data_IF_229412123011
#
_entry.id   IF_229412123011
#
_cell.length_a   1.000
_cell.length_b   1.000
_cell.length_c   1.000
_cell.angle_alpha   90.00
_cell.angle_beta   90.00
_cell.angle_gamma   90.00
#
_symmetry.space_group_name_H-M   'P 1'
#
loop_
_entity.id
_entity.type
_entity.pdbx_description
1 polymer ?
#
# COMPACT_ATOMS: atom_id res chain seq x y z
N UNK A 1 32.09 -24.64 5.16
CA UNK A 1 30.68 -24.54 4.24
C UNK A 1 29.81 -24.95 5.26
N UNK A 2 28.72 -23.55 5.61
CA UNK A 2 27.40 -24.14 5.71
C UNK A 2 26.67 -24.63 5.17
N UNK A 3 26.16 -25.94 5.79
CA UNK A 3 25.32 -26.69 5.47
C UNK A 3 23.95 -25.57 5.74
N UNK A 4 22.97 -25.45 3.80
CA UNK A 4 21.64 -24.93 4.04
C UNK A 4 20.47 -26.11 5.00
N UNK A 5 20.13 -25.69 5.57
CA UNK A 5 18.96 -26.17 6.39
C UNK A 5 18.22 -26.37 4.82
N UNK A 6 17.64 -27.69 4.96
CA UNK A 6 17.13 -28.55 4.17
C UNK A 6 15.92 -27.81 3.96
N UNK A 7 14.60 -27.50 3.31
CA UNK A 7 13.56 -26.83 3.00
C UNK A 7 12.83 -28.00 4.08
N UNK A 8 12.74 -27.46 5.07
CA UNK A 8 11.52 -28.51 5.94
C UNK A 8 10.24 -28.01 5.25
N UNK A 9 9.88 -28.97 4.50
CA UNK A 9 8.23 -28.77 3.99
C UNK A 9 7.14 -28.96 5.29
N UNK A 10 7.04 -27.51 5.47
CA UNK A 10 5.45 -27.72 6.75
C UNK A 10 4.84 -28.13 5.71
N UNK A 11 4.38 -29.17 6.02
CA UNK A 11 2.45 -29.21 5.74
C UNK A 11 1.57 -28.95 6.12
N UNK A 12 1.44 -27.88 5.84
CA UNK A 12 0.12 -26.87 6.15
C UNK A 12 -1.28 -28.04 6.31
N UNK A 13 -1.36 -27.90 7.37
CA UNK A 13 -2.94 -29.05 7.53
C UNK A 13 -3.90 -28.12 6.86
N UNK A 14 -4.64 -29.20 5.99
CA UNK A 14 -5.37 -28.73 5.08
C UNK A 14 -6.51 -27.51 5.67
N UNK A 15 -6.86 -28.19 6.85
CA UNK A 15 -7.76 -27.58 7.80
C UNK A 15 -7.54 -26.00 8.12
N UNK A 16 -6.08 -26.00 8.23
CA UNK A 16 -5.85 -24.23 8.56
C UNK A 16 -6.04 -23.31 7.38
N UNK A 17 -6.02 -23.74 6.10
CA UNK A 17 -6.13 -22.53 5.06
C UNK A 17 -7.49 -22.94 4.90
N UNK A 18 -8.40 -23.86 5.59
CA UNK A 18 -9.69 -23.76 5.27
C UNK A 18 -10.13 -22.65 6.43
N UNK A 19 -9.75 -22.53 7.55
CA UNK A 19 -10.03 -21.63 8.58
C UNK A 19 -9.68 -20.49 8.29
N UNK A 20 -8.12 -20.37 7.69
CA UNK A 20 -8.49 -18.99 6.96
C UNK A 20 -8.99 -18.67 6.12
N UNK A 21 -9.38 -19.14 4.99
CA UNK A 21 -10.33 -19.22 4.07
C UNK A 21 -12.20 -18.47 4.22
N UNK A 22 -12.33 -19.05 5.37
CA UNK A 22 -13.78 -19.14 6.22
C UNK A 22 -13.69 -17.60 6.86
N UNK A 23 -12.35 -17.35 7.32
CA UNK A 23 -11.94 -16.04 8.02
C UNK A 23 -11.99 -15.03 7.30
N UNK A 24 -11.41 -14.83 5.79
CA UNK A 24 -11.26 -14.43 4.87
C UNK A 24 -12.87 -13.88 4.44
N UNK A 25 -13.52 -15.13 3.83
CA UNK A 25 -14.70 -14.82 3.75
C UNK A 25 -15.99 -14.24 5.14
N UNK A 26 -15.74 -14.90 6.00
CA UNK A 26 -16.40 -13.78 6.84
C UNK A 26 -16.64 -12.40 6.98
N UNK A 27 -15.30 -11.69 7.02
CA UNK A 27 -14.97 -10.74 7.03
C UNK A 27 -14.94 -9.89 5.57
N UNK A 28 -15.11 -10.37 4.33
CA UNK A 28 -15.79 -10.53 3.06
C UNK A 28 -16.78 -10.12 3.31
N UNK A 29 -17.67 -11.04 3.77
CA UNK A 29 -19.21 -11.33 3.90
C UNK A 29 -19.75 -9.90 4.68
N UNK A 30 -19.20 -9.53 5.63
CA UNK A 30 -19.42 -8.50 6.74
C UNK A 30 -18.78 -7.15 5.89
N UNK A 31 -17.82 -6.45 4.98
CA UNK A 31 -18.01 -5.98 4.43
C UNK A 31 -18.66 -5.32 3.27
N UNK A 32 -19.25 -6.75 2.95
CA UNK A 32 -19.91 -6.67 1.83
C UNK A 32 -21.65 -6.62 2.14
N UNK A 33 -22.12 -7.56 2.58
CA UNK A 33 -23.57 -7.85 3.15
C UNK A 33 -24.44 -6.65 4.44
N UNK A 34 -23.45 -6.50 5.09
CA UNK A 34 -24.07 -5.07 6.09
C UNK A 34 -25.38 -3.72 5.44
N UNK A 35 -26.29 -4.45 5.59
CA UNK A 35 -27.42 -3.35 5.28
C UNK A 35 -27.20 -2.06 5.66
N UNK A 36 -27.61 -1.20 4.85
CA UNK A 36 -27.64 0.50 5.17
C UNK A 36 -26.60 0.76 4.92
N UNK A 37 -25.17 0.83 4.69
CA UNK A 37 -24.34 1.16 4.26
C UNK A 37 -23.33 1.13 3.33
N UNK A 38 -23.25 2.04 2.55
CA UNK A 38 -22.60 2.07 1.07
C UNK A 38 -20.93 1.68 1.38
N UNK A 39 -20.89 0.73 -0.40
CA UNK A 39 -19.60 0.44 -0.34
C UNK A 39 -18.34 1.48 0.43
N UNK A 40 -19.09 2.96 0.11
CA UNK A 40 -17.68 3.65 -0.38
C UNK A 40 -17.60 4.35 1.06
N UNK A 41 -19.13 3.88 1.68
CA UNK A 41 -18.36 4.73 3.42
C UNK A 41 -17.80 3.44 4.12
N UNK A 42 -17.94 2.33 3.75
CA UNK A 42 -16.94 1.08 4.56
C UNK A 42 -15.68 1.23 4.01
N UNK A 43 -15.41 1.91 2.81
CA UNK A 43 -13.54 1.84 2.33
C UNK A 43 -12.95 3.09 3.50
N UNK A 44 -14.50 3.85 3.71
CA UNK A 44 -14.05 5.01 4.29
C UNK A 44 -13.65 5.03 5.81
N UNK A 45 -14.72 4.36 5.79
CA UNK A 45 -14.18 3.54 7.53
C UNK A 45 -12.93 2.69 8.21
N UNK A 46 -12.72 1.81 6.90
CA UNK A 46 -11.55 1.25 7.20
C UNK A 46 -10.28 2.22 6.70
N UNK A 47 -10.51 3.04 6.14
CA UNK A 47 -9.07 3.70 5.64
C UNK A 47 -9.28 5.14 6.94
N UNK A 48 -10.40 5.46 7.54
CA UNK A 48 -9.59 6.34 8.67
C UNK A 48 -8.95 6.19 9.49
N UNK A 49 -8.57 4.86 9.25
CA UNK A 49 -7.29 4.43 10.91
C UNK A 49 -6.36 4.96 10.79
N UNK A 50 -5.60 5.50 8.83
CA UNK A 50 -4.60 5.50 9.00
C UNK A 50 -4.46 7.15 8.07
N UNK A 51 -6.00 7.62 7.84
CA UNK A 51 -5.62 8.75 7.17
C UNK A 51 -6.72 9.99 8.02
N UNK A 52 -6.34 10.78 7.98
CA UNK A 52 -7.42 12.32 8.87
C UNK A 52 -8.24 12.18 8.13
N UNK A 53 -8.42 11.89 6.72
CA UNK A 53 -9.75 12.47 5.72
C UNK A 53 -10.02 13.70 5.79
N UNK A 54 -9.29 15.19 6.06
CA UNK A 54 -9.80 16.11 5.77
C UNK A 54 -10.24 16.31 4.81
N UNK A 55 -11.86 17.17 4.60
CA UNK A 55 -12.02 17.76 3.23
C UNK A 55 -11.14 18.43 2.55
N UNK A 56 -10.60 19.38 2.68
CA UNK A 56 -9.59 20.36 2.27
C UNK A 56 -8.66 19.59 1.28
N UNK A 57 -8.25 18.38 2.01
CA UNK A 57 -7.05 17.76 1.37
C UNK A 57 -7.57 15.96 0.43
N UNK A 58 -8.80 16.30 0.40
CA UNK A 58 -9.30 15.71 -0.54
C UNK A 58 -9.98 15.56 -1.53
N UNK A 59 -10.27 14.82 -2.87
CA UNK A 59 -10.42 14.69 -4.00
C UNK A 59 -11.98 14.14 -4.30
N UNK A 60 -13.35 14.96 -4.93
CA UNK A 60 -14.24 14.57 -5.06
C UNK A 60 -14.54 14.50 -6.35
N UNK A 61 -14.19 12.85 -7.20
CA UNK A 61 -15.07 12.26 -8.30
C UNK A 61 -16.45 11.84 -8.19
N UNK A 62 -17.48 12.95 -8.88
CA UNK A 62 -18.39 13.33 -8.85
C UNK A 62 -19.24 13.74 -7.54
N UNK A 63 -18.34 14.44 -7.13
CA UNK A 63 -19.08 14.79 -5.77
C UNK A 63 -19.13 14.30 -4.71
N UNK A 64 -18.28 13.39 -4.70
CA UNK A 64 -18.10 11.77 -3.66
C UNK A 64 -16.95 12.58 -3.41
N UNK A 65 -16.54 12.52 -1.91
CA UNK A 65 -15.32 12.17 -1.13
C UNK A 65 -14.53 10.46 -1.58
N UNK A 66 -13.23 10.93 -2.09
CA UNK A 66 -12.63 9.67 -1.92
C UNK A 66 -12.17 8.87 -0.60
N UNK A 67 -11.83 7.92 -0.26
CA UNK A 67 -11.65 7.36 1.29
C UNK A 67 -10.28 7.91 1.84
N UNK A 68 -9.50 8.14 0.91
CA UNK A 68 -8.03 8.47 1.02
C UNK A 68 -8.03 10.33 0.92
N UNK A 69 -7.05 10.88 1.42
CA UNK A 69 -6.58 12.22 1.24
C UNK A 69 -5.92 12.16 0.04
N UNK A 70 -5.72 13.47 -0.98
CA UNK A 70 -4.65 13.72 -2.27
C UNK A 70 -3.13 12.67 -2.07
N UNK A 71 -2.91 12.89 -0.90
CA UNK A 71 -1.31 12.50 -0.60
C UNK A 71 -1.50 10.67 -0.65
N UNK A 72 -2.05 10.08 0.11
CA UNK A 72 -2.22 9.03 0.35
C UNK A 72 -2.92 8.07 -0.48
N UNK A 73 -3.56 8.82 -1.49
CA UNK A 73 -4.37 8.23 -2.71
C UNK A 73 -3.41 8.04 -3.56
N UNK A 74 -2.56 8.65 -4.01
CA UNK A 74 -1.10 8.82 -4.74
C UNK A 74 0.11 8.17 -4.32
N UNK A 75 0.25 8.02 -2.84
CA UNK A 75 0.98 6.99 -2.43
C UNK A 75 0.84 5.42 -2.77
N UNK A 76 -0.52 5.01 -2.44
CA UNK A 76 -0.95 3.92 -2.56
C UNK A 76 -1.58 3.44 -3.75
N UNK A 77 -2.32 4.18 -4.89
CA UNK A 77 -2.29 4.13 -6.21
C UNK A 77 -0.89 4.17 -7.01
N UNK A 78 -0.16 4.84 -6.69
CA UNK A 78 1.45 5.02 -7.12
C UNK A 78 2.12 3.58 -6.94
N UNK A 79 2.26 2.83 -5.69
CA UNK A 79 2.14 2.01 -5.25
C UNK A 79 2.12 0.32 -5.74
N UNK A 80 0.24 0.42 -6.07
CA UNK A 80 -0.06 -0.68 -6.25
C UNK A 80 -0.03 -0.76 -7.94
N UNK A 81 0.17 0.32 -8.56
CA UNK A 81 0.43 0.82 -9.94
C UNK A 81 1.42 0.22 -10.55
N UNK A 82 2.67 0.77 -9.76
CA UNK A 82 4.05 0.34 -9.90
C UNK A 82 4.11 -1.03 -9.94
N UNK A 83 3.94 -1.57 -8.60
CA UNK A 83 3.73 -3.37 -8.46
C UNK A 83 3.18 -4.07 -9.79
N UNK A 84 2.08 -3.66 -10.22
CA UNK A 84 1.68 -4.38 -11.17
C UNK A 84 2.60 -3.89 -12.44
N UNK A 85 2.77 -2.87 -12.51
CA UNK A 85 3.86 -2.74 -13.65
C UNK A 85 5.10 -3.62 -14.10
N UNK A 86 5.65 -3.54 -12.59
CA UNK A 86 6.83 -4.82 -12.47
C UNK A 86 6.26 -6.13 -12.40
N UNK A 87 5.43 -6.18 -11.82
CA UNK A 87 4.84 -7.69 -12.40
C UNK A 87 4.66 -7.95 -13.93
N UNK A 88 3.89 -7.06 -14.58
CA UNK A 88 3.60 -7.74 -15.81
C UNK A 88 4.79 -7.61 -16.75
N UNK A 89 6.37 -6.89 -16.44
CA UNK A 89 7.58 -6.65 -16.91
C UNK A 89 8.54 -7.72 -16.40
N UNK A 90 7.82 -9.25 -15.86
CA UNK A 90 8.63 -9.56 -15.24
C UNK A 90 9.48 -9.80 -14.24
N UNK A 91 9.62 -8.59 -12.97
CA UNK A 91 10.36 -8.11 -12.44
C UNK A 91 9.85 -8.97 -11.22
N UNK A 92 8.76 -9.21 -10.97
CA UNK A 92 7.97 -9.66 -9.64
C UNK A 92 9.07 -10.30 -8.82
N UNK A 93 9.75 -11.21 -8.82
CA UNK A 93 11.08 -12.01 -8.23
C UNK A 93 12.28 -10.81 -8.42
N UNK A 94 12.47 -10.14 -8.11
CA UNK A 94 13.63 -9.10 -8.24
C UNK A 94 13.99 -9.12 -6.96
N UNK A 95 15.20 -9.19 -7.08
CA UNK A 95 15.78 -9.17 -5.56
C UNK A 95 17.09 -8.28 -5.11
N UNK A 96 17.77 -7.52 -6.05
CA UNK A 96 18.31 -6.57 -6.29
C UNK A 96 17.61 -5.23 -6.73
N UNK A 97 18.08 -4.32 -5.52
CA UNK A 97 17.95 -2.67 -6.03
C UNK A 97 18.27 -2.23 -7.04
N UNK A 98 17.33 -0.77 -7.51
CA UNK A 98 17.38 0.01 -8.79
C UNK A 98 18.96 0.09 -8.27
N UNK A 99 19.91 0.69 -10.13
CA UNK A 99 20.91 1.05 -9.84
C UNK A 99 21.31 2.66 -8.70
N UNK A 100 22.46 2.94 -8.48
CA UNK A 100 22.56 4.31 -7.44
C UNK A 100 21.85 5.35 -7.66
N UNK A 101 22.19 5.88 -8.68
CA UNK A 101 21.39 7.22 -9.48
C UNK A 101 19.94 7.00 -9.56
N UNK A 102 19.32 5.83 -9.86
CA UNK A 102 18.18 5.67 -9.46
C UNK A 102 17.34 5.46 -8.58
N UNK A 103 18.21 5.38 -7.23
CA UNK A 103 18.11 4.90 -5.81
C UNK A 103 17.63 6.55 -5.46
N UNK A 104 18.55 7.14 -5.81
CA UNK A 104 18.61 8.58 -5.22
C UNK A 104 17.61 9.27 -5.80
N UNK A 105 16.93 8.90 -6.98
CA UNK A 105 15.64 9.39 -7.27
C UNK A 105 14.57 9.11 -6.78
N UNK A 106 14.45 8.21 -6.47
CA UNK A 106 13.46 7.77 -6.05
C UNK A 106 13.55 8.05 -4.40
N UNK A 107 14.72 8.01 -3.52
CA UNK A 107 14.55 8.35 -2.26
C UNK A 107 14.42 9.86 -2.34
N UNK A 108 15.02 11.10 -3.13
CA UNK A 108 14.64 12.71 -3.53
C UNK A 108 12.97 12.64 -3.44
N UNK A 109 12.23 11.50 -3.99
CA UNK A 109 10.72 11.58 -4.37
C UNK A 109 9.74 11.50 -3.20
N UNK A 110 10.32 10.29 -1.82
CA UNK A 110 9.62 10.54 -0.90
C UNK A 110 10.25 11.75 0.22
N UNK A 111 11.14 12.12 0.04
CA UNK A 111 12.39 13.34 0.67
C UNK A 111 11.17 14.80 -0.02
N UNK A 112 11.17 14.57 -1.12
CA UNK A 112 9.95 16.02 -1.64
C UNK A 112 8.52 15.70 -0.90
N UNK A 113 8.07 14.28 -1.13
CA UNK A 113 6.72 13.93 -0.21
C UNK A 113 6.83 14.38 1.26
N UNK A 114 7.94 14.31 1.83
CA UNK A 114 8.36 14.68 3.14
C UNK A 114 8.12 16.09 3.44
N UNK A 115 8.99 16.93 2.92
CA UNK A 115 8.63 18.62 2.53
C UNK A 115 7.57 18.81 2.30
N UNK A 116 6.64 18.28 1.42
CA UNK A 116 5.12 19.04 1.16
C UNK A 116 4.18 18.28 2.48
N UNK A 117 4.75 17.29 2.86
CA UNK A 117 3.80 16.70 3.95
C UNK A 117 4.21 17.51 5.11
N UNK A 118 5.18 18.15 5.75
CA UNK A 118 5.29 19.16 7.17
C UNK A 118 5.08 20.52 6.34
N UNK A 119 4.92 20.96 5.04
CA UNK A 119 4.39 22.63 4.85
C UNK A 119 2.82 22.08 5.01
N UNK A 120 2.13 21.27 4.79
CA UNK A 120 0.79 21.13 4.89
C UNK A 120 0.62 21.01 6.18
N UNK A 121 0.97 20.35 6.99
CA UNK A 121 0.84 20.17 8.61
C UNK A 121 1.19 21.45 8.88
N UNK A 122 1.99 22.28 9.01
CA UNK A 122 2.36 23.61 9.50
C UNK A 122 1.18 24.61 9.33
N UNK A 123 0.35 24.28 7.39
CA UNK A 123 -0.38 25.51 7.18
C UNK A 123 -1.60 25.06 8.38
N UNK A 124 -2.04 23.77 8.32
CA UNK A 124 -2.53 23.38 8.95
C UNK A 124 -2.93 23.67 10.87
N UNK A 125 -1.57 23.62 11.37
CA UNK A 125 -1.14 24.01 12.77
C UNK A 125 -1.41 25.92 12.61
N UNK A 126 -1.62 26.66 11.52
CA UNK A 126 -1.95 28.52 11.48
C UNK A 126 -0.20 28.61 11.91
N UNK A 127 1.04 27.83 11.20
CA UNK A 127 2.37 28.17 12.20
C UNK A 127 2.54 28.28 10.09
N UNK A 128 3.97 29.31 10.12
CA UNK A 128 4.84 29.47 8.90
C UNK A 128 4.98 28.21 8.21
N UNK A 129 4.61 28.82 6.98
CA UNK A 129 5.14 27.45 6.11
C UNK A 129 5.53 28.34 4.70
N UNK A 130 5.99 27.45 3.50
CA UNK A 130 7.31 27.58 2.63
C UNK A 130 6.14 27.92 1.18
N UNK A 131 5.30 27.50 1.44
CA UNK A 131 3.81 27.55 -0.05
C UNK A 131 2.38 27.16 0.34
N UNK A 132 1.66 27.51 -0.58
CA UNK A 132 0.28 26.75 -0.20
C UNK A 132 0.01 25.73 -0.93
N UNK A 133 -0.32 24.73 -0.07
CA UNK A 133 -0.50 23.61 -0.31
C UNK A 133 -1.58 23.31 -1.20
N UNK A 134 -1.33 22.07 -2.39
CA UNK A 134 -2.43 22.17 -3.58
C UNK A 134 -2.81 20.58 -3.50
N UNK A 135 -3.82 20.03 -3.75
CA UNK A 135 -3.80 18.57 -4.11
C UNK A 135 -3.53 18.30 -4.93
N UNK A 136 -3.18 18.62 -6.17
CA UNK A 136 -2.46 17.77 -7.26
C UNK A 136 -0.77 17.87 -7.03
N UNK A 137 -0.30 18.97 -6.21
CA UNK A 137 1.32 18.40 -5.93
C UNK A 137 1.11 17.17 -4.46
N UNK A 138 -0.15 17.38 -4.23
CA UNK A 138 0.04 16.17 -2.83
C UNK A 138 -0.19 14.70 -3.67
N UNK A 139 -1.26 14.57 -4.64
CA UNK A 139 -1.22 13.70 -5.50
C UNK A 139 0.34 13.12 -6.03
N UNK A 140 0.95 14.32 -6.80
CA UNK A 140 2.03 14.02 -7.66
C UNK A 140 3.33 13.31 -6.72
N UNK A 141 3.53 14.01 -5.52
CA UNK A 141 3.93 13.82 -4.43
C UNK A 141 4.45 12.67 -3.99
N UNK A 142 2.50 11.92 -3.80
CA UNK A 142 2.40 10.54 -2.90
C UNK A 142 2.64 9.55 -4.29
N UNK A 143 1.98 9.59 -5.92
CA UNK A 143 2.83 8.66 -6.37
C UNK A 143 3.62 8.76 -6.67
N UNK A 144 5.08 9.61 -6.56
CA UNK A 144 6.29 9.29 -7.15
C UNK A 144 6.65 8.75 -5.45
N UNK A 145 6.11 8.67 -4.26
CA UNK A 145 6.93 8.19 -3.08
C UNK A 145 6.05 6.70 -3.28
N UNK A 146 4.97 6.39 -3.61
CA UNK A 146 4.56 5.08 -4.01
C UNK A 146 5.21 4.31 -5.42
N UNK A 147 5.70 5.17 -5.95
CA UNK A 147 7.18 4.71 -7.04
C UNK A 147 8.01 3.84 -6.29
N UNK A 148 8.60 4.56 -5.11
CA UNK A 148 9.51 5.02 -4.72
C UNK A 148 9.78 3.42 -3.75
N UNK A 149 8.78 3.60 -2.80
CA UNK A 149 8.02 2.31 -2.05
C UNK A 149 7.93 1.12 -2.95
N UNK A 150 7.62 0.88 -4.04
CA UNK A 150 7.37 -0.63 -4.82
C UNK A 150 8.38 -0.76 -5.63
N UNK A 151 9.01 -0.19 -5.11
CA UNK A 151 10.64 -0.13 -6.48
C UNK A 151 11.54 -1.01 -5.64
N UNK A 152 11.96 0.12 -4.35
CA UNK A 152 13.01 -0.23 -3.00
C UNK A 152 12.60 -1.48 -2.00
N UNK A 153 11.19 -1.48 -2.18
CA UNK A 153 10.27 -2.39 -1.06
C UNK A 153 10.57 -3.67 -1.92
N UNK A 154 9.86 -4.00 -2.39
CA UNK A 154 10.09 -5.26 -3.74
C UNK A 154 11.15 -6.08 -3.81
N UNK A 155 12.16 -5.45 -3.69
CA UNK A 155 13.67 -6.27 -4.03
C UNK A 155 13.80 -6.67 -2.46
N UNK A 156 13.31 -6.14 -1.28
CA UNK A 156 13.97 -5.93 -0.24
C UNK A 156 12.71 -7.31 0.63
N UNK A 157 11.44 -7.29 0.42
CA UNK A 157 10.80 -8.72 0.72
C UNK A 157 11.06 -9.75 -0.40
N UNK A 158 11.41 -9.62 -1.61
CA UNK A 158 11.99 -10.68 -1.93
C UNK A 158 12.90 -11.33 -1.50
N UNK A 159 14.03 -10.90 -1.13
CA UNK A 159 15.37 -11.12 -0.32
C UNK A 159 15.12 -11.88 1.11
N UNK A 160 14.34 -11.63 1.65
CA UNK A 160 13.39 -11.73 2.88
C UNK A 160 12.48 -13.00 2.58
N UNK A 161 12.22 -13.45 1.56
CA UNK A 161 10.59 -14.86 1.72
C UNK A 161 11.35 -15.75 0.39
N UNK A 162 11.75 -15.49 -0.78
CA UNK A 162 12.43 -16.51 -1.50
C UNK A 162 13.71 -17.07 -0.93
N UNK A 163 13.90 -18.84 -1.04
CA UNK A 163 14.86 -19.46 -0.91
C UNK A 163 16.31 -19.30 -1.95
N UNK A 164 15.00 -19.27 -2.84
CA UNK A 164 16.42 -18.97 -4.32
C UNK A 164 16.89 -17.76 -4.99
N UNK A 165 17.94 -17.57 -4.54
CA UNK A 165 18.34 -15.77 -5.18
C UNK A 165 17.96 -15.15 -6.90
N UNK A 166 17.41 -14.63 -6.91
CA UNK A 166 17.56 -13.78 -8.37
C UNK A 166 18.42 -12.72 -8.48
N UNK A 167 19.19 -12.61 -9.56
CA UNK A 167 19.89 -11.53 -9.84
C UNK A 167 19.49 -10.45 -10.20
N UNK A 168 17.87 -10.62 -10.59
CA UNK A 168 17.11 -9.48 -11.53
C UNK A 168 17.43 -8.28 -10.45
N UNK A 169 17.05 -6.86 -11.06
CA UNK A 169 16.73 -5.96 -10.40
C UNK A 169 15.72 -5.87 -10.59
N UNK A 170 14.65 -4.63 -10.08
CA UNK A 170 13.17 -4.13 -9.79
C UNK A 170 13.42 -3.66 -10.46
N UNK A 171 14.20 -2.08 -11.19
CA UNK A 171 14.37 -1.04 -12.06
C UNK A 171 15.90 -1.43 -12.58
N UNK A 172 15.92 -1.27 -13.78
CA UNK A 172 17.44 -2.23 -14.26
C UNK A 172 18.27 -1.00 -14.85
N UNK A 173 17.26 0.39 -15.72
CA UNK A 173 18.05 1.33 -16.24
C UNK A 173 16.75 2.51 -16.25
N UNK A 174 17.30 3.62 -16.31
CA UNK A 174 16.48 4.70 -16.86
C UNK A 174 15.30 4.31 -17.64
N UNK A 175 15.30 3.54 -19.12
CA UNK A 175 14.30 2.59 -19.73
C UNK A 175 13.37 2.56 -18.74
N UNK A 176 13.94 1.51 -18.16
CA UNK A 176 12.69 0.75 -17.18
C UNK A 176 12.26 1.42 -16.07
N UNK A 177 12.83 2.65 -15.68
CA UNK A 177 11.75 3.54 -15.02
C UNK A 177 10.84 4.28 -15.81
N UNK A 178 11.19 4.63 -17.02
CA UNK A 178 10.44 5.56 -17.67
C UNK A 178 8.79 4.65 -18.82
N UNK A 179 8.94 2.98 -18.23
CA UNK A 179 7.87 2.11 -18.69
C UNK A 179 7.03 2.16 -17.13
N UNK A 180 7.26 2.68 -16.14
CA UNK A 180 6.20 2.83 -15.16
C UNK A 180 5.95 4.40 -15.20
N UNK A 181 6.07 5.31 -15.85
CA UNK A 181 5.44 6.45 -16.11
C UNK A 181 4.07 6.27 -16.42
N UNK A 182 3.85 6.00 -17.76
CA UNK A 182 2.21 5.78 -18.17
C UNK A 182 1.63 5.60 -17.27
N UNK A 183 1.40 4.99 -16.23
CA UNK A 183 0.79 4.24 -15.17
C UNK A 183 0.60 5.03 -14.10
N UNK A 184 1.49 5.73 -13.74
CA UNK A 184 1.77 6.49 -13.07
C UNK A 184 0.59 7.58 -13.15
N UNK A 185 1.24 8.42 -14.95
CA UNK A 185 0.37 9.50 -15.41
C UNK A 185 -1.59 9.20 -15.98
N UNK A 186 -1.51 8.19 -15.92
CA UNK A 186 -2.84 7.76 -16.07
C UNK A 186 -3.37 7.96 -14.52
N UNK A 187 -3.03 7.04 -13.75
CA UNK A 187 -3.54 7.26 -12.00
C UNK A 187 -3.81 9.11 -11.70
N UNK A 188 -2.41 9.70 -12.10
CA UNK A 188 -2.83 10.69 -12.12
C UNK A 188 -3.86 11.79 -12.60
N UNK A 189 -3.79 11.44 -13.96
CA UNK A 189 -4.81 12.44 -14.64
C UNK A 189 -6.58 11.62 -14.36
N UNK A 190 -6.28 10.20 -13.47
CA UNK A 190 -7.82 9.64 -13.63
C UNK A 190 -8.56 10.38 -12.53
N UNK A 191 -7.29 10.56 -11.23
CA UNK A 191 -7.96 11.38 -9.93
C UNK A 191 -8.12 12.84 -10.04
N UNK A 192 -7.18 13.74 -11.10
CA UNK A 192 -7.35 14.81 -11.37
C UNK A 192 -8.48 15.33 -12.10
N UNK A 193 -9.06 14.43 -12.79
CA UNK A 193 -10.43 14.20 -13.98
C UNK A 193 -11.87 14.98 -12.65
N UNK A 194 -11.60 13.96 -11.77
CA UNK A 194 -12.56 13.93 -10.60
C UNK A 194 -13.83 13.70 -11.23
N UNK A 195 -13.95 12.80 -12.41
CA UNK A 195 -15.09 11.94 -13.10
C UNK A 195 -15.36 11.25 -12.05
N UNK A 196 -16.60 11.06 -11.56
CA UNK A 196 -17.70 9.90 -11.26
C UNK A 196 -17.32 8.78 -11.59
N UNK A 197 -17.03 7.99 -12.65
CA UNK A 197 -16.92 7.44 -13.29
C UNK A 197 -15.54 6.31 -13.00
N UNK A 198 -14.19 6.76 -12.08
CA UNK A 198 -13.67 6.59 -12.01
C UNK A 198 -13.60 6.58 -10.31
N UNK A 199 -14.71 7.40 -9.60
CA UNK A 199 -14.70 7.02 -8.35
C UNK A 199 -14.14 5.71 -7.83
N UNK A 200 -15.14 4.75 -7.77
CA UNK A 200 -15.19 3.11 -7.34
C UNK A 200 -14.23 2.56 -7.74
N UNK A 201 -12.92 2.80 -9.32
CA UNK A 201 -12.24 1.90 -9.16
C UNK A 201 -11.01 2.82 -8.53
N UNK A 202 -10.95 3.98 -8.23
CA UNK A 202 -9.73 4.80 -7.47
C UNK A 202 -9.99 4.47 -6.07
N UNK A 203 -10.65 4.34 -5.67
CA UNK A 203 -11.82 4.05 -4.02
C UNK A 203 -10.51 2.63 -3.75
N UNK A 204 -11.56 1.90 -4.67
CA UNK A 204 -11.10 0.79 -4.94
C UNK A 204 -9.48 0.18 -4.45
N UNK A 205 -9.05 1.04 -5.93
CA UNK A 205 -7.44 0.81 -6.04
C UNK A 205 -6.60 1.07 -4.66
N UNK A 206 -7.19 2.05 -4.33
CA UNK A 206 -6.42 3.01 -3.35
C UNK A 206 -6.49 1.90 -1.82
N UNK A 207 -7.28 1.56 -1.32
CA UNK A 207 -7.80 1.04 -0.10
C UNK A 207 -7.00 -0.46 -0.37
N UNK A 208 -6.71 -0.95 -1.47
CA UNK A 208 -6.09 -2.30 -1.76
C UNK A 208 -5.16 -1.88 -1.75
N UNK A 209 -4.44 -0.74 -2.49
CA UNK A 209 -2.65 -0.31 -2.02
C UNK A 209 -2.17 -0.27 -0.75
N UNK A 210 -3.19 0.12 0.16
CA UNK A 210 -3.18 0.44 1.71
C UNK A 210 -2.87 -0.64 2.32
N UNK A 211 -4.01 -1.67 2.42
CA UNK A 211 -4.17 -3.03 2.50
C UNK A 211 -2.94 -3.85 2.20
N UNK A 212 -2.17 -3.45 0.79
CA UNK A 212 -1.28 -4.39 0.35
C UNK A 212 -0.09 -3.82 1.16
N UNK A 213 -0.01 -2.27 0.92
CA UNK A 213 0.99 -2.16 2.22
C UNK A 213 1.60 -2.24 3.39
N UNK A 214 0.03 -2.25 3.99
CA UNK A 214 0.08 -2.95 5.58
C UNK A 214 0.52 -4.14 5.51
N UNK A 215 -0.45 -4.92 5.22
CA UNK A 215 0.00 -6.77 4.79
C UNK A 215 1.35 -7.19 4.85
N UNK A 216 2.02 -6.41 3.58
CA UNK A 216 3.43 -7.05 3.44
C UNK A 216 4.00 -6.49 4.87
N UNK A 217 4.25 -5.31 5.65
CA UNK A 217 4.43 -4.87 7.11
C UNK A 217 4.15 -5.95 7.46
N UNK A 218 3.16 -6.39 8.13
CA UNK A 218 2.58 -7.58 8.88
C UNK A 218 3.50 -8.95 8.03
N UNK A 219 3.27 -8.98 7.39
CA UNK A 219 4.17 -10.42 6.34
C UNK A 219 5.53 -10.75 7.10
N UNK A 220 6.31 -9.31 6.30
CA UNK A 220 7.47 -9.36 7.18
C UNK A 220 7.46 -9.61 9.54
N UNK A 221 6.75 -9.48 9.53
CA UNK A 221 6.82 -9.38 10.81
C UNK A 221 6.45 -10.93 11.73
N UNK A 222 5.40 -11.26 10.89
CA UNK A 222 4.90 -13.03 11.15
C UNK A 222 6.28 -13.58 9.93
N UNK A 223 6.66 -13.52 9.15
CA UNK A 223 8.03 -14.69 8.82
C UNK A 223 8.94 -14.91 9.55
N UNK A 224 9.34 -13.08 10.34
CA UNK A 224 10.50 -13.08 11.55
C UNK A 224 9.96 -14.24 12.20
N UNK A 225 8.92 -13.73 12.98
CA UNK A 225 8.62 -14.53 14.26
C UNK A 225 8.45 -15.75 14.16
N UNK A 226 7.60 -16.20 12.60
CA UNK A 226 8.12 -17.50 12.47
C UNK A 226 9.30 -18.21 11.85
N UNK A 227 10.28 -17.49 12.45
CA UNK A 227 11.50 -18.11 11.73
C UNK A 227 11.58 -18.65 10.13
N UNK A 228 10.99 -18.41 9.37
CA UNK A 228 10.43 -18.21 8.35
C UNK A 228 11.53 -17.86 7.08
N UNK A 229 12.28 -16.46 7.52
CA UNK A 229 13.43 -15.73 6.36
C UNK A 229 13.83 -16.93 5.33
N UNK A 230 13.64 -16.90 4.11
CA UNK A 230 14.40 -17.62 2.66
C UNK A 230 14.08 -18.74 2.96
N UNK A 231 12.82 -19.53 2.79
CA UNK A 231 12.65 -20.53 2.87
C UNK A 231 11.24 -20.78 1.89
N UNK A 232 10.49 -19.74 1.88
CA UNK A 232 10.01 -20.02 0.50
C UNK A 232 10.15 -20.49 -0.87
N UNK A 233 9.96 -21.67 -1.55
CA UNK A 233 10.28 -21.82 -3.09
C UNK A 233 9.16 -21.09 -4.12
N UNK A 234 7.49 -21.19 -3.71
CA UNK A 234 6.65 -21.05 -3.90
C UNK A 234 5.39 -20.13 -3.55
N UNK A 235 4.56 -19.04 -4.16
CA UNK A 235 4.01 -18.13 -3.92
C UNK A 235 2.68 -19.23 -2.94
N UNK A 236 2.34 -20.17 -3.31
CA UNK A 236 1.16 -21.12 -2.50
C UNK A 236 1.50 -20.83 -1.27
N UNK A 237 2.90 -21.22 -0.89
CA UNK A 237 3.68 -21.16 0.75
C UNK A 237 3.79 -20.33 1.38
N UNK A 238 3.90 -19.12 0.37
CA UNK A 238 3.51 -17.99 1.72
C UNK A 238 2.11 -17.60 1.60
N UNK A 239 1.72 -18.03 0.86
CA UNK A 239 -0.34 -17.22 1.06
C UNK A 239 -0.83 -17.34 2.23
N UNK A 240 -0.69 -18.26 3.23
CA UNK A 240 -1.20 -18.51 4.52
C UNK A 240 -0.74 -17.32 5.18
N UNK A 241 0.69 -16.97 5.17
CA UNK A 241 1.18 -16.30 5.90
C UNK A 241 0.55 -14.83 5.54
N UNK A 242 0.77 -14.59 4.11
CA UNK A 242 0.16 -13.58 3.46
C UNK A 242 -1.40 -12.97 4.40
N UNK A 243 -2.29 -14.26 3.94
CA UNK A 243 -3.13 -14.09 4.75
C UNK A 243 -3.46 -13.65 5.85
N UNK A 244 -2.75 -14.53 6.92
CA UNK A 244 -2.57 -13.85 8.39
C UNK A 244 -2.23 -12.46 8.54
N UNK A 245 -1.75 -12.25 7.50
CA UNK A 245 -0.93 -10.67 7.73
C UNK A 245 -1.96 -9.74 7.36
N UNK A 246 -2.89 -10.03 6.53
CA UNK A 246 -3.76 -9.09 5.96
C UNK A 246 -5.09 -9.15 6.85
N UNK A 247 -5.54 -10.39 7.63
CA UNK A 247 -6.45 -10.52 8.93
C UNK A 247 -5.48 -9.33 9.94
N UNK A 248 -4.19 -9.45 10.27
CA UNK A 248 -3.69 -8.57 11.01
C UNK A 248 -3.87 -6.68 10.70
N UNK A 249 -3.82 -6.85 9.77
CA UNK A 249 -3.67 -4.98 8.85
C UNK A 249 -4.99 -5.18 9.00
N UNK A 250 -6.13 -5.62 8.75
CA UNK A 250 -7.64 -5.08 8.73
C UNK A 250 -8.21 -5.15 10.32
N UNK A 251 -7.58 -5.60 11.25
CA UNK A 251 -7.71 -5.52 12.59
C UNK A 251 -7.23 -4.57 13.22
N UNK A 252 -5.93 -4.15 12.58
CA UNK A 252 -5.07 -3.38 13.02
C UNK A 252 -5.79 -1.99 12.73
N UNK A 253 -6.37 -1.59 11.06
CA UNK A 253 -7.26 -0.51 10.77
C UNK A 253 -8.08 -0.28 11.47
N UNK A 254 -8.83 -1.84 11.97
CA UNK A 254 -10.54 -1.51 12.62
C UNK A 254 -10.42 -1.12 14.44
N UNK A 255 -8.92 -1.48 14.71
CA UNK A 255 -8.66 -0.57 16.35
C UNK A 255 -8.34 0.75 15.96
N UNK A 256 -7.59 1.11 15.03
CA UNK A 256 -7.21 2.66 14.66
C UNK A 256 -8.47 3.61 14.55
N UNK A 257 -9.44 2.75 13.56
CA UNK A 257 -10.40 3.72 13.42
C UNK A 257 -11.85 3.80 14.72
N UNK A 258 -11.53 2.56 14.75
CA UNK A 258 -12.45 2.87 16.39
C UNK A 258 -11.62 4.06 17.46
N UNK A 259 -10.62 3.74 17.71
CA UNK A 259 -9.78 4.74 18.82
C UNK A 259 -9.84 6.33 18.49
N UNK A 260 -9.70 6.35 16.76
CA UNK A 260 -9.91 8.01 16.58
C UNK A 260 -11.31 8.16 16.78
N UNK A 261 -12.31 7.57 16.41
CA UNK A 261 -14.01 7.64 16.42
C UNK A 261 -14.35 8.19 18.01
N UNK A 262 -13.65 7.30 18.95
CA UNK A 262 -13.61 7.31 20.76
C UNK A 262 -13.00 8.77 20.70
N UNK A 263 -11.52 8.58 20.71
CA UNK A 263 -11.25 9.81 20.92
C UNK A 263 -12.14 11.42 20.49
N UNK A 264 -12.47 11.75 19.09
CA UNK A 264 -13.19 12.79 18.50
C UNK A 264 -14.72 12.57 19.29
N UNK A 265 -15.22 11.79 19.68
CA UNK A 265 -16.57 11.31 20.73
C UNK A 265 -16.30 12.61 21.86
N UNK A 266 -15.36 12.01 22.66
CA UNK A 266 -14.03 12.98 23.74
C UNK A 266 -14.00 14.10 23.72
N UNK A 267 -13.58 14.58 22.78
CA UNK A 267 -13.20 15.90 22.75
C UNK A 267 -14.61 16.46 22.18
N UNK A 268 -15.80 16.45 21.44
CA UNK A 268 -17.01 16.79 21.54
C UNK A 268 -16.79 16.80 20.19
N UNK A 269 -15.81 16.68 19.02
CA UNK A 269 -15.95 16.99 17.70
C UNK A 269 -16.32 15.95 16.67
#
# INVERSE_FOLDING_TARGET
MVQKPEPQSMYWRPWMAGVLALCYLGLLAVLVLVPGVSLLDRLRWLDSGICAQLPSHSFYPGGQRLPLCARNTGIYLGFIVTLITLYAIGRGRAQRLPPWPIVVVLVLGIGIMAVDGFNSFFLDLGLAHLYQPHNLLRLATGLATGLALASLGLPLLNRLFWCEYSGQRSISSWAALLVLVPGLALSFFAVASQNGLVLYPLALLSTAGVLMVLSNVNLVVVVAVSRRDQTFARYRELLPFFGFALLLTIGEMQVLAQLKFSLLQALGM
#
